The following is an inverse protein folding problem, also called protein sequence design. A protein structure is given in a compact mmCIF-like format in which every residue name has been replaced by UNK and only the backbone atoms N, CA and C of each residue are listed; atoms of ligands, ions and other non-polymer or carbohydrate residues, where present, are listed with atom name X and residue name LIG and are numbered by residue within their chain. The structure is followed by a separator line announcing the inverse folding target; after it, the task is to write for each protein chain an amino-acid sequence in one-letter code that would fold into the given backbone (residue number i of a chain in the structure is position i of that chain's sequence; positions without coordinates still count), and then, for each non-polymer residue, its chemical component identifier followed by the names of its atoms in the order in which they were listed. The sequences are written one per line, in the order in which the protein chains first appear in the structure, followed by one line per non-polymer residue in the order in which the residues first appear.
data_IF_085099072043
#
_entry.id   IF_085099072043
#
_cell.length_a   1.000
_cell.length_b   1.000
_cell.length_c   1.000
_cell.angle_alpha   90.00
_cell.angle_beta   90.00
_cell.angle_gamma   90.00
#
_symmetry.space_group_name_H-M   'P 1'
#
loop_
_entity.id
_entity.type
_entity.pdbx_description
1 polymer ?
#
# COMPACT_ATOMS: atom_id res chain seq x y z
N UNK A 1 30.78 16.03 -8.74
CA UNK A 1 29.72 17.12 -9.87
C UNK A 1 28.92 18.01 -8.84
N UNK A 2 29.50 19.30 -8.67
CA UNK A 2 28.79 20.16 -7.48
C UNK A 2 27.27 20.57 -7.62
N UNK A 3 26.52 20.15 -7.50
CA UNK A 3 24.74 20.59 -7.35
C UNK A 3 25.21 22.53 -7.03
N UNK A 4 24.69 22.92 -8.14
CA UNK A 4 24.46 24.21 -8.22
C UNK A 4 22.83 24.57 -7.61
N UNK A 5 22.85 24.89 -6.36
CA UNK A 5 21.34 25.51 -5.77
C UNK A 5 21.14 26.55 -6.49
N UNK A 6 19.64 26.40 -7.20
CA UNK A 6 19.45 28.04 -8.02
C UNK A 6 18.71 28.65 -6.80
N UNK A 7 18.79 29.55 -6.26
CA UNK A 7 18.05 29.94 -5.35
C UNK A 7 16.83 31.26 -5.64
N UNK A 8 16.69 31.42 -6.65
CA UNK A 8 15.80 32.25 -7.60
C UNK A 8 14.73 32.17 -8.65
N UNK A 9 13.62 31.49 -8.10
CA UNK A 9 12.85 30.76 -9.09
C UNK A 9 12.34 31.45 -10.19
N UNK A 10 11.78 33.04 -9.85
CA UNK A 10 10.92 34.13 -10.80
C UNK A 10 12.71 34.32 -11.77
N UNK A 11 14.06 34.37 -11.81
CA UNK A 11 15.06 34.52 -12.90
C UNK A 11 14.85 32.60 -13.88
N UNK A 12 14.69 31.85 -13.36
CA UNK A 12 14.46 30.22 -13.55
C UNK A 12 12.94 30.78 -14.42
N UNK A 13 12.07 31.23 -14.30
CA UNK A 13 10.79 31.10 -14.86
C UNK A 13 10.95 32.31 -16.23
N UNK A 14 11.77 32.67 -16.05
CA UNK A 14 11.75 34.42 -17.11
C UNK A 14 12.53 33.81 -18.08
N UNK A 15 14.40 33.14 -17.88
CA UNK A 15 14.73 32.70 -18.46
C UNK A 15 14.23 31.48 -19.99
N UNK A 16 13.17 30.49 -18.70
CA UNK A 16 12.64 29.68 -19.39
C UNK A 16 11.10 30.29 -20.47
N UNK A 17 10.90 30.90 -19.99
CA UNK A 17 10.08 31.70 -21.00
C UNK A 17 10.19 32.62 -22.44
N UNK A 18 11.75 33.34 -22.26
CA UNK A 18 12.24 33.58 -23.42
C UNK A 18 12.83 32.56 -24.21
N UNK A 19 13.29 31.67 -23.33
CA UNK A 19 13.83 30.54 -24.20
C UNK A 19 12.70 30.22 -25.17
N UNK A 20 11.32 29.36 -24.56
CA UNK A 20 10.19 29.24 -25.20
C UNK A 20 9.63 30.26 -26.31
N UNK A 21 9.74 31.50 -25.88
CA UNK A 21 9.63 32.69 -26.99
C UNK A 21 10.50 32.42 -27.90
N UNK A 22 11.88 32.39 -27.79
CA UNK A 22 12.83 32.38 -29.16
C UNK A 22 12.63 30.76 -29.39
N UNK A 23 12.38 29.87 -28.91
CA UNK A 23 12.29 29.10 -29.25
C UNK A 23 10.61 28.92 -30.36
N UNK A 24 9.74 29.18 -29.99
CA UNK A 24 8.71 29.69 -31.09
C UNK A 24 8.83 30.72 -31.84
N UNK A 25 9.85 31.34 -32.08
CA UNK A 25 10.17 32.23 -33.23
C UNK A 25 11.18 31.54 -34.35
N UNK A 26 11.42 30.72 -33.56
CA UNK A 26 12.99 30.00 -34.57
C UNK A 26 12.31 28.95 -35.13
N UNK A 27 10.92 28.50 -34.48
CA UNK A 27 10.44 27.12 -35.57
C UNK A 27 9.34 27.48 -36.15
N UNK A 28 9.28 28.69 -36.16
CA UNK A 28 7.59 29.55 -37.12
C UNK A 28 7.80 29.63 -38.45
N UNK A 29 9.14 29.57 -38.74
CA UNK A 29 9.62 29.31 -40.18
C UNK A 29 9.80 27.69 -40.89
N UNK A 30 10.20 26.92 -39.78
CA UNK A 30 10.34 25.58 -40.21
C UNK A 30 9.27 24.79 -40.24
N UNK A 31 8.28 25.58 -39.28
CA UNK A 31 6.97 24.83 -38.82
C UNK A 31 5.93 25.16 -39.98
N UNK A 32 6.29 25.81 -40.97
CA UNK A 32 5.24 25.64 -42.07
C UNK A 32 5.63 24.46 -43.06
N UNK A 33 7.16 24.50 -43.16
CA UNK A 33 7.70 23.34 -43.94
C UNK A 33 7.15 21.68 -43.40
N UNK A 34 6.80 21.75 -42.32
CA UNK A 34 7.05 20.34 -41.60
C UNK A 34 5.33 19.71 -41.41
N UNK A 35 4.25 20.19 -41.95
CA UNK A 35 2.94 20.34 -42.09
C UNK A 35 2.29 20.01 -40.25
N UNK A 36 1.23 19.72 -40.05
CA UNK A 36 0.71 19.24 -39.05
C UNK A 36 0.44 18.11 -37.74
N UNK A 37 1.78 17.53 -38.36
CA UNK A 37 1.93 16.05 -37.87
C UNK A 37 3.43 16.07 -36.71
N UNK A 38 4.08 17.18 -37.10
CA UNK A 38 5.42 17.97 -36.83
C UNK A 38 4.98 18.22 -35.49
N UNK A 39 4.24 18.74 -35.22
CA UNK A 39 3.84 19.71 -33.93
C UNK A 39 2.92 18.75 -33.37
N UNK A 40 2.41 18.14 -33.92
CA UNK A 40 1.38 16.76 -32.89
C UNK A 40 2.78 15.71 -32.27
N UNK A 41 3.61 15.50 -33.00
CA UNK A 41 4.58 14.88 -32.44
C UNK A 41 5.77 15.45 -31.55
N UNK A 42 5.60 16.83 -31.55
CA UNK A 42 6.74 16.83 -30.99
C UNK A 42 5.64 17.00 -29.17
N UNK A 43 4.60 17.53 -29.45
CA UNK A 43 3.51 17.29 -28.34
C UNK A 43 3.33 15.78 -27.58
N UNK A 44 3.69 14.98 -28.18
CA UNK A 44 3.18 13.78 -27.91
C UNK A 44 4.50 13.24 -27.15
N UNK A 45 6.01 13.58 -27.44
CA UNK A 45 7.15 13.26 -26.79
C UNK A 45 7.11 13.85 -25.44
N UNK A 46 6.91 15.57 -25.79
CA UNK A 46 6.87 16.14 -24.12
C UNK A 46 5.73 15.71 -23.57
N UNK A 47 4.19 15.67 -23.70
CA UNK A 47 3.29 14.97 -22.78
C UNK A 47 4.34 13.43 -22.41
N UNK A 48 4.90 12.74 -22.89
CA UNK A 48 5.09 11.41 -22.90
C UNK A 48 6.42 11.15 -21.92
N UNK A 49 7.27 12.31 -22.10
CA UNK A 49 8.32 12.78 -20.87
C UNK A 49 7.51 13.21 -20.10
N UNK A 50 6.73 13.97 -19.70
CA UNK A 50 6.44 14.37 -18.76
C UNK A 50 5.30 13.25 -17.85
N UNK A 51 4.62 12.87 -18.52
CA UNK A 51 4.01 11.47 -17.80
C UNK A 51 4.82 10.31 -17.59
N UNK A 52 5.83 10.18 -18.23
CA UNK A 52 6.69 9.14 -17.53
C UNK A 52 7.67 9.72 -16.30
N UNK A 53 7.93 10.50 -16.17
CA UNK A 53 8.37 11.52 -15.06
C UNK A 53 7.53 11.55 -13.76
N UNK A 54 6.38 11.86 -14.19
CA UNK A 54 5.19 11.82 -13.18
C UNK A 54 5.08 10.70 -12.67
N UNK A 55 5.09 9.37 -13.60
CA UNK A 55 4.82 7.86 -13.27
C UNK A 55 6.08 7.17 -12.39
N UNK A 56 7.43 8.25 -12.31
CA UNK A 56 8.53 6.97 -11.18
C UNK A 56 7.56 7.31 -10.07
N UNK A 57 7.21 6.13 -8.87
CA UNK A 57 6.37 6.03 -7.59
C UNK A 57 7.58 6.83 -7.01
N UNK A 58 7.30 7.80 -6.47
CA UNK A 58 8.00 8.64 -5.43
C UNK A 58 8.31 6.97 -4.46
N UNK A 59 9.22 7.05 -4.16
CA UNK A 59 10.09 6.15 -3.52
C UNK A 59 9.60 6.19 -1.78
N UNK A 60 8.84 5.71 -1.49
CA UNK A 60 7.81 6.42 -0.10
C UNK A 60 9.85 6.47 0.77
N UNK A 61 9.52 8.15 1.78
CA UNK A 61 10.64 8.97 2.09
C UNK A 61 10.16 8.27 3.42
N UNK A 62 11.26 6.43 3.85
CA UNK A 62 11.33 5.40 4.90
C UNK A 62 11.84 6.61 6.36
N UNK A 63 10.43 6.90 6.93
CA UNK A 63 11.34 7.85 7.81
C UNK A 63 11.27 6.90 8.70
N UNK A 64 12.76 6.88 9.65
CA UNK A 64 13.06 6.26 10.61
C UNK A 64 12.26 6.61 12.13
N UNK A 65 11.27 5.37 12.13
CA UNK A 65 10.57 4.78 13.26
C UNK A 65 10.95 5.86 14.77
N UNK A 66 10.09 6.10 15.40
CA UNK A 66 10.63 6.48 17.05
C UNK A 66 10.70 5.10 17.48
N UNK A 67 11.10 4.83 18.96
CA UNK A 67 11.17 3.61 19.39
C UNK A 67 9.95 3.95 20.21
N UNK A 68 9.50 2.63 19.59
CA UNK A 68 8.05 2.67 20.34
C UNK A 68 7.90 2.33 21.97
N UNK A 69 7.00 3.22 22.33
CA UNK A 69 6.65 3.43 23.57
C UNK A 69 5.34 3.03 24.18
N UNK A 70 5.10 2.70 25.77
CA UNK A 70 4.09 2.02 26.11
C UNK A 70 2.82 2.85 26.04
N UNK A 71 3.01 3.83 25.95
CA UNK A 71 1.64 4.99 25.40
C UNK A 71 1.17 4.59 24.12
N UNK A 72 2.07 4.41 23.11
CA UNK A 72 1.39 4.08 21.93
C UNK A 72 0.77 3.13 22.00
N UNK A 73 1.67 1.90 22.38
CA UNK A 73 1.02 0.29 22.88
C UNK A 73 -0.72 0.66 23.28
N UNK A 74 -0.85 1.48 24.04
CA UNK A 74 -1.87 1.44 25.12
C UNK A 74 -3.12 2.07 23.97
N UNK A 75 -2.65 3.24 23.53
CA UNK A 75 -2.89 3.78 22.49
C UNK A 75 -3.74 3.38 21.27
N UNK A 76 -3.13 2.33 20.63
CA UNK A 76 -3.28 1.36 19.54
C UNK A 76 -4.69 0.30 20.49
N UNK A 77 -4.25 -0.27 21.76
CA UNK A 77 -4.97 -1.01 21.81
C UNK A 77 -6.26 -0.17 22.68
N UNK A 78 -6.54 0.79 23.11
CA UNK A 78 -7.69 1.60 23.17
C UNK A 78 -8.12 2.10 21.79
N UNK A 79 -7.60 2.17 20.20
CA UNK A 79 -8.13 2.76 18.98
C UNK A 79 -8.84 1.33 18.65
N UNK A 80 -8.05 -0.08 18.97
CA UNK A 80 -9.05 -1.58 18.80
C UNK A 80 -10.39 -1.21 19.65
N UNK A 81 -10.11 -1.13 20.80
CA UNK A 81 -11.93 -1.67 21.59
C UNK A 81 -12.57 -0.45 21.38
N UNK A 82 -12.21 1.19 20.64
CA UNK A 82 -13.23 1.74 19.88
C UNK A 82 -14.12 1.31 18.81
N UNK A 83 -13.34 0.47 17.99
CA UNK A 83 -13.48 0.23 16.71
C UNK A 83 -14.80 -0.96 17.12
N UNK A 84 -14.56 -2.29 17.72
CA UNK A 84 -15.09 -3.66 18.16
C UNK A 84 -16.21 -3.04 19.16
N UNK A 85 -16.23 -1.44 20.05
CA UNK A 85 -17.53 -0.94 20.45
C UNK A 85 -18.14 -0.14 19.25
N UNK A 86 -17.77 -0.02 18.33
CA UNK A 86 -19.12 0.29 17.22
C UNK A 86 -19.48 -0.46 16.63
N UNK A 87 -18.54 -1.27 16.59
CA UNK A 87 -19.01 -2.81 15.73
C UNK A 87 -20.36 -3.53 15.99
N UNK A 88 -20.48 -3.46 17.95
CA UNK A 88 -21.13 -4.20 19.09
C UNK A 88 -22.60 -3.13 18.54
N UNK A 89 -22.24 -1.87 18.71
CA UNK A 89 -23.71 -0.90 18.65
C UNK A 89 -24.17 -1.20 16.94
N UNK A 90 -23.61 -1.26 16.14
CA UNK A 90 -24.20 -1.32 14.76
C UNK A 90 -24.80 -2.54 14.66
N UNK A 91 -24.03 -3.86 14.89
CA UNK A 91 -24.92 -5.18 15.07
C UNK A 91 -24.43 -5.65 16.11
N UNK A 92 -25.51 -5.69 16.77
CA UNK A 92 -25.32 -6.99 18.25
C UNK A 92 -25.37 -7.59 18.28
N UNK A 93 -25.36 -8.51 17.04
CA UNK A 93 -25.51 -9.93 16.39
C UNK A 93 -24.57 -10.58 15.88
N UNK A 94 -23.83 -10.11 15.57
CA UNK A 94 -22.60 -9.73 15.03
C UNK A 94 -21.35 -10.77 16.12
N UNK A 95 -20.86 -11.88 15.79
CA UNK A 95 -19.80 -12.57 16.89
C UNK A 95 -18.78 -12.09 17.08
N UNK A 96 -18.34 -11.70 17.91
CA UNK A 96 -16.86 -11.06 17.99
C UNK A 96 -15.73 -11.49 19.25
N UNK A 97 -17.11 -12.64 20.08
CA UNK A 97 -16.51 -13.17 21.02
C UNK A 97 -14.53 -13.43 21.06
N UNK A 98 -14.50 -13.82 20.04
CA UNK A 98 -12.74 -14.32 19.83
C UNK A 98 -12.15 -12.86 19.46
N UNK A 99 -12.67 -12.12 18.73
CA UNK A 99 -11.87 -10.68 18.83
C UNK A 99 -12.10 -10.01 20.27
N UNK A 100 -12.81 -10.08 20.53
CA UNK A 100 -13.13 -9.86 22.46
C UNK A 100 -11.97 -10.22 23.32
N UNK A 101 -12.15 -11.52 23.36
CA UNK A 101 -11.10 -12.12 24.19
C UNK A 101 -9.70 -11.98 23.72
N UNK A 102 -9.43 -12.01 22.52
CA UNK A 102 -7.84 -12.00 22.11
C UNK A 102 -7.66 -10.01 22.59
N UNK A 103 -8.83 -9.07 22.74
CA UNK A 103 -8.61 -7.97 23.06
C UNK A 103 -8.10 -7.78 24.35
N UNK A 104 -8.85 -8.13 25.08
CA UNK A 104 -8.53 -8.73 26.52
C UNK A 104 -7.60 -8.93 27.05
N UNK A 105 -6.88 -10.31 26.39
CA UNK A 105 -6.02 -10.78 26.75
C UNK A 105 -4.57 -9.72 26.74
N UNK A 106 -4.44 -8.58 25.41
CA UNK A 106 -3.26 -7.85 25.37
C UNK A 106 -2.70 -6.70 26.41
N UNK A 107 -3.26 -6.36 27.63
CA UNK A 107 -2.67 -6.04 28.34
C UNK A 107 -1.84 -7.00 29.24
N UNK A 108 -2.01 -8.21 29.60
CA UNK A 108 -1.38 -9.24 30.51
C UNK A 108 -0.36 -10.28 29.14
N UNK A 109 -0.54 -9.13 28.15
CA UNK A 109 0.76 -9.90 27.14
C UNK A 109 2.08 -8.75 27.39
N UNK A 110 1.43 -7.87 27.61
CA UNK A 110 2.62 -6.74 28.52
C UNK A 110 3.72 -7.49 29.51
N UNK A 111 3.02 -8.11 30.46
CA UNK A 111 3.45 -8.77 31.51
C UNK A 111 4.42 -10.66 31.01
N UNK A 112 4.23 -11.02 29.91
CA UNK A 112 4.44 -12.02 29.36
C UNK A 112 6.00 -11.96 28.29
N UNK A 113 6.77 -12.60 29.42
CA UNK A 113 8.20 -12.47 28.61
C UNK A 113 8.69 -13.31 27.68
N UNK A 114 7.69 -14.18 26.82
CA UNK A 114 7.77 -14.71 25.88
C UNK A 114 8.12 -13.95 24.48
N UNK A 115 9.44 -14.13 23.75
CA UNK A 115 9.97 -13.60 22.69
C UNK A 115 10.15 -14.66 21.66
N UNK A 116 9.30 -14.43 20.37
CA UNK A 116 9.38 -15.41 19.41
C UNK A 116 10.42 -14.72 18.44
N UNK A 117 11.36 -15.82 17.83
CA UNK A 117 12.52 -15.24 16.74
C UNK A 117 12.29 -16.63 15.98
N UNK A 118 13.35 -15.85 14.77
CA UNK A 118 13.22 -17.08 13.72
C UNK A 118 14.16 -16.19 12.55
N UNK A 119 15.00 -17.47 11.52
CA UNK A 119 15.79 -16.78 10.46
C UNK A 119 14.92 -16.94 9.15
N UNK A 120 15.24 -16.22 8.49
CA UNK A 120 14.82 -15.97 7.27
C UNK A 120 15.57 -16.41 6.10
N UNK A 121 15.57 -16.59 5.28
CA UNK A 121 16.88 -17.03 3.97
C UNK A 121 15.72 -17.34 2.81
N UNK A 122 16.97 -17.14 1.42
CA UNK A 122 16.61 -17.87 0.36
C UNK A 122 17.11 -18.91 0.10
N UNK A 123 17.92 -19.47 1.29
CA UNK A 123 18.61 -20.86 0.94
C UNK A 123 18.59 -21.62 1.94
N UNK A 124 17.39 -22.79 1.64
CA UNK A 124 17.34 -23.94 3.18
C UNK A 124 18.49 -24.55 3.71
N UNK A 125 19.51 -25.06 3.01
CA UNK A 125 20.91 -25.14 3.54
C UNK A 125 21.15 -24.43 4.23
N UNK A 126 21.60 -23.48 3.86
CA UNK A 126 22.46 -22.33 4.88
C UNK A 126 21.42 -22.18 5.88
N UNK A 127 19.89 -22.10 6.17
CA UNK A 127 19.02 -21.57 7.16
C UNK A 127 19.42 -22.93 8.16
N UNK A 128 19.28 -23.98 7.57
CA UNK A 128 19.60 -25.20 8.69
C UNK A 128 20.52 -25.29 9.03
N UNK A 129 21.58 -24.93 8.24
CA UNK A 129 23.14 -25.11 9.14
C UNK A 129 23.44 -24.17 9.93
N UNK A 130 22.85 -23.05 10.21
CA UNK A 130 22.98 -22.20 11.08
C UNK A 130 22.08 -22.24 12.25
N UNK A 131 21.09 -23.00 11.88
CA UNK A 131 19.77 -23.43 12.84
C UNK A 131 20.74 -24.17 14.15
N UNK A 132 21.68 -25.59 12.97
CA UNK A 132 22.06 -26.59 14.12
C UNK A 132 23.05 -25.97 14.59
N UNK A 133 23.81 -25.04 14.50
CA UNK A 133 24.82 -24.69 15.21
C UNK A 133 24.05 -23.20 16.25
N UNK A 134 23.09 -22.64 16.28
CA UNK A 134 22.55 -21.94 17.12
C UNK A 134 22.32 -22.68 18.22
N UNK A 135 21.50 -23.99 18.01
CA UNK A 135 21.20 -25.16 18.66
C UNK A 135 21.82 -26.24 19.44
N UNK A 136 23.30 -26.44 19.06
CA UNK A 136 24.94 -26.34 19.67
C UNK A 136 24.71 -25.73 20.84
N UNK A 137 24.47 -23.86 20.44
CA UNK A 137 25.12 -23.15 21.90
C UNK A 137 23.78 -22.73 23.00
N UNK A 138 23.17 -23.61 22.62
CA UNK A 138 21.61 -23.42 23.50
C UNK A 138 20.97 -22.35 23.51
N UNK A 139 20.98 -21.43 22.62
CA UNK A 139 20.51 -19.97 22.55
C UNK A 139 19.18 -19.97 22.31
N UNK A 140 18.64 -21.43 21.87
CA UNK A 140 17.00 -21.68 21.35
C UNK A 140 16.88 -21.99 22.34
N UNK A 141 17.26 -22.32 23.80
CA UNK A 141 16.54 -22.72 25.02
C UNK A 141 15.67 -21.87 25.47
N UNK A 142 15.93 -20.51 25.73
CA UNK A 142 15.23 -19.78 26.36
C UNK A 142 13.96 -19.01 25.89
N UNK A 143 14.11 -19.13 24.34
CA UNK A 143 13.36 -18.54 23.48
C UNK A 143 12.87 -19.18 22.46
N UNK A 144 11.49 -19.37 21.46
CA UNK A 144 10.56 -19.88 21.16
C UNK A 144 11.14 -19.41 19.59
N UNK A 145 12.00 -20.39 19.24
CA UNK A 145 12.65 -20.29 18.04
C UNK A 145 11.04 -20.87 17.04
N UNK A 146 10.64 -19.81 15.96
CA UNK A 146 9.49 -20.58 15.28
C UNK A 146 10.17 -20.76 13.93
N UNK A 147 9.51 -21.86 13.21
CA UNK A 147 10.71 -22.16 11.68
C UNK A 147 9.74 -21.10 10.87
N UNK A 148 10.61 -20.56 10.33
CA UNK A 148 9.50 -19.59 9.16
C UNK A 148 9.77 -20.49 8.29
N UNK A 149 8.75 -21.03 7.62
CA UNK A 149 8.42 -21.31 6.25
C UNK A 149 7.79 -20.02 5.60
N UNK A 150 7.60 -20.41 4.10
CA UNK A 150 7.03 -19.39 3.72
C UNK A 150 6.46 -18.55 3.80
N UNK A 151 5.21 -19.03 4.64
CA UNK A 151 4.22 -18.33 5.52
C UNK A 151 4.01 -17.31 6.30
N UNK A 152 3.70 -15.91 5.57
CA UNK A 152 3.63 -14.28 5.39
C UNK A 152 3.02 -14.31 7.11
N UNK A 153 1.91 -15.31 7.94
CA UNK A 153 1.32 -15.11 8.68
C UNK A 153 2.30 -16.22 10.15
N UNK A 154 3.53 -16.63 9.80
CA UNK A 154 4.82 -17.21 10.79
C UNK A 154 5.25 -16.20 10.90
N UNK A 155 5.79 -15.48 9.90
CA UNK A 155 6.77 -14.46 9.74
C UNK A 155 6.48 -12.91 10.60
N UNK A 156 4.87 -12.82 10.50
CA UNK A 156 4.23 -11.77 11.46
C UNK A 156 4.74 -11.85 12.92
N UNK A 157 4.44 -13.48 13.34
CA UNK A 157 4.70 -13.60 14.82
C UNK A 157 5.95 -13.66 15.09
N UNK A 158 6.72 -13.40 14.27
CA UNK A 158 8.00 -13.17 15.12
C UNK A 158 8.49 -11.85 15.92
N UNK A 159 9.11 -11.72 16.98
CA UNK A 159 9.53 -10.44 17.59
C UNK A 159 10.96 -10.30 17.16
N UNK A 160 11.78 -11.01 16.81
CA UNK A 160 13.05 -10.91 16.02
C UNK A 160 13.43 -11.82 14.91
N UNK A 161 13.49 -10.61 13.90
CA UNK A 161 13.87 -11.64 13.02
C UNK A 161 15.15 -11.78 12.74
N UNK A 162 16.46 -12.99 11.95
CA UNK A 162 17.98 -12.50 11.48
C UNK A 162 17.65 -12.98 9.89
N UNK A 163 17.98 -12.17 9.12
CA UNK A 163 18.13 -12.47 7.73
C UNK A 163 19.23 -12.76 7.12
N UNK A 164 19.23 -14.07 6.93
CA UNK A 164 20.19 -14.85 6.64
C UNK A 164 20.69 -14.59 4.82
N UNK A 165 21.37 -13.82 4.67
CA UNK A 165 22.24 -13.58 3.06
C UNK A 165 23.10 -14.37 2.82
N UNK A 166 23.35 -14.83 1.68
CA UNK A 166 24.70 -14.85 0.95
C UNK A 166 25.10 -13.75 -0.25
N UNK A 167 24.70 -13.08 -0.48
CA UNK A 167 25.04 -12.02 -1.34
C UNK A 167 24.68 -10.60 -1.00
N UNK A 168 24.94 -9.31 -1.84
CA UNK A 168 23.84 -8.19 -1.73
C UNK A 168 22.46 -8.34 -1.65
N UNK A 169 21.84 -7.58 -0.91
CA UNK A 169 20.09 -7.30 -0.64
C UNK A 169 19.57 -7.46 -1.67
N UNK A 170 18.61 -7.96 -2.73
CA UNK A 170 17.58 -7.98 -3.26
C UNK A 170 16.78 -7.11 -3.10
N UNK A 171 16.12 -6.73 -4.11
CA UNK A 171 14.69 -5.81 -3.51
C UNK A 171 13.78 -6.25 -3.43
N UNK A 172 13.32 -7.35 -3.17
CA UNK A 172 12.28 -8.09 -2.57
C UNK A 172 13.01 -8.34 -0.95
N UNK A 173 13.73 -8.61 -0.71
CA UNK A 173 14.45 -8.44 0.47
C UNK A 173 14.56 -7.46 1.29
N UNK A 174 14.73 -6.27 0.86
CA UNK A 174 14.93 -5.26 1.09
C UNK A 174 13.57 -4.76 1.46
N UNK A 175 12.52 -4.78 0.46
CA UNK A 175 10.71 -4.59 0.81
C UNK A 175 10.50 -5.24 2.45
N UNK A 176 10.36 -6.75 2.34
CA UNK A 176 10.39 -7.72 3.49
C UNK A 176 11.05 -6.89 4.33
N UNK A 177 12.49 -6.18 4.45
CA UNK A 177 13.08 -5.58 6.11
C UNK A 177 12.14 -4.52 5.80
N UNK A 178 12.29 -3.45 5.12
CA UNK A 178 11.55 -2.19 5.50
C UNK A 178 9.93 -2.69 5.84
N UNK A 179 9.54 -3.68 5.06
CA UNK A 179 7.97 -4.01 6.23
C UNK A 179 8.20 -4.29 7.63
N UNK A 180 9.14 -5.31 8.28
CA UNK A 180 9.06 -5.28 8.99
C UNK A 180 9.32 -4.23 10.33
N UNK A 181 10.48 -3.47 9.40
CA UNK A 181 10.85 -2.28 10.55
C UNK A 181 9.53 -1.73 10.35
N UNK A 182 8.76 -1.13 9.65
CA UNK A 182 7.40 -0.11 10.13
C UNK A 182 6.25 -1.38 11.33
N UNK A 183 6.25 -2.57 11.40
CA UNK A 183 5.62 -3.37 11.86
C UNK A 183 6.42 -3.33 13.29
N UNK A 184 7.50 -2.96 13.40
CA UNK A 184 8.03 -2.90 14.59
C UNK A 184 8.73 -4.11 15.66
N UNK A 185 9.28 -4.88 14.03
CA UNK A 185 10.11 -6.48 14.21
C UNK A 185 11.49 -5.77 14.54
N UNK A 186 11.77 -6.48 15.28
CA UNK A 186 13.76 -6.38 15.50
C UNK A 186 13.95 -6.90 14.36
N UNK A 187 15.18 -6.67 13.52
CA UNK A 187 15.67 -7.53 12.35
C UNK A 187 17.29 -7.28 12.27
N UNK A 188 17.77 -8.36 12.33
CA UNK A 188 19.80 -8.46 12.35
C UNK A 188 19.61 -9.19 10.65
N UNK A 189 20.68 -8.42 10.48
CA UNK A 189 21.18 -9.17 8.93
C UNK A 189 22.62 -9.99 9.07
N UNK A 190 22.42 -11.17 8.90
CA UNK A 190 23.55 -12.02 8.73
C UNK A 190 24.20 -12.30 7.34
N UNK A 191 25.03 -11.82 7.06
CA UNK A 191 25.75 -12.27 5.98
C UNK A 191 26.79 -13.30 5.97
N UNK A 192 26.18 -14.96 5.52
CA UNK A 192 26.52 -15.72 5.62
C UNK A 192 27.51 -15.54 4.42
N UNK A 193 29.10 -15.51 4.67
CA UNK A 193 30.27 -15.28 3.76
C UNK A 193 30.73 -16.89 3.38
N UNK A 194 30.24 -16.94 2.05
CA UNK A 194 30.81 -18.08 1.40
C UNK A 194 31.85 -18.17 0.64
N UNK A 195 32.42 -19.44 0.28
CA UNK A 195 33.44 -19.60 -0.22
C UNK A 195 33.96 -18.93 -1.59
N UNK A 196 33.02 -18.42 -2.63
CA UNK A 196 33.04 -17.67 -3.56
C UNK A 196 33.30 -16.57 -3.59
N UNK A 197 33.77 -15.62 -2.47
CA UNK A 197 34.13 -14.33 -2.38
C UNK A 197 35.36 -14.65 -1.34
N UNK A 198 36.45 -13.97 -2.00
CA UNK A 198 37.92 -13.08 -0.67
C UNK A 198 37.34 -12.87 0.60
N UNK A 199 38.11 -12.57 1.16
CA UNK A 199 37.76 -11.34 2.64
C UNK A 199 38.06 -10.20 2.14
N UNK A 200 38.48 -9.49 1.14
CA UNK A 200 38.07 -8.05 1.00
C UNK A 200 37.05 -8.19 0.06
N UNK A 201 36.55 -8.96 -1.05
CA UNK A 201 35.08 -9.04 -1.57
C UNK A 201 33.94 -9.07 -0.13
N UNK A 202 34.32 -9.96 1.04
CA UNK A 202 33.29 -10.04 1.57
C UNK A 202 32.92 -8.74 2.22
N UNK A 203 34.21 -8.26 2.84
CA UNK A 203 33.84 -6.91 3.52
C UNK A 203 33.37 -5.66 2.82
N UNK A 204 34.00 -5.21 1.50
CA UNK A 204 33.06 -5.08 0.95
C UNK A 204 31.28 -5.32 0.52
N UNK A 205 31.48 -5.93 0.40
CA UNK A 205 29.55 -6.06 0.94
C UNK A 205 28.99 -6.35 1.69
N UNK A 206 29.48 -6.71 2.75
CA UNK A 206 29.13 -6.45 4.03
C UNK A 206 29.09 -4.85 4.40
N UNK A 207 29.42 -3.79 3.93
CA UNK A 207 30.13 -2.50 4.05
C UNK A 207 29.11 -1.67 3.04
N UNK A 208 28.74 -2.41 2.20
CA UNK A 208 27.51 -2.07 0.63
C UNK A 208 25.97 -2.50 1.39
N UNK A 209 25.86 -3.31 2.46
CA UNK A 209 24.67 -3.64 3.01
C UNK A 209 24.75 -2.79 4.09
N UNK A 210 25.63 -2.28 4.83
CA UNK A 210 25.15 -1.30 6.06
C UNK A 210 25.09 0.18 5.59
N UNK A 211 25.63 0.12 4.47
CA UNK A 211 25.24 2.20 3.92
C UNK A 211 23.92 1.62 2.86
N UNK A 212 23.26 0.45 2.24
CA UNK A 212 22.20 0.61 2.06
C UNK A 212 20.86 0.51 3.22
N UNK A 213 21.19 -0.14 4.63
CA UNK A 213 19.82 -0.19 5.25
C UNK A 213 20.10 1.00 6.71
N UNK A 214 21.30 1.56 6.56
CA UNK A 214 21.62 2.06 7.40
C UNK A 214 20.41 3.64 7.73
N UNK A 215 19.29 3.85 7.08
CA UNK A 215 18.25 4.74 7.10
C UNK A 215 16.99 3.98 8.42
N UNK A 216 17.71 2.62 8.49
CA UNK A 216 16.45 1.51 9.44
C UNK A 216 16.84 0.87 9.92
N UNK A 217 18.17 0.49 10.15
CA UNK A 217 18.77 -0.67 10.97
C UNK A 217 20.43 -0.12 11.24
N UNK A 218 20.86 -0.44 12.24
CA UNK A 218 22.09 0.31 12.78
C UNK A 218 23.33 -0.81 12.10
N UNK A 219 24.02 -0.13 11.88
CA UNK A 219 25.30 -0.97 11.38
C UNK A 219 25.72 -2.10 12.01
N UNK A 220 25.59 -1.88 13.71
CA UNK A 220 26.16 -3.20 14.80
C UNK A 220 24.82 -4.25 14.45
N UNK A 221 24.05 -4.26 13.83
CA UNK A 221 22.74 -5.13 13.60
C UNK A 221 23.31 -6.07 11.91
N UNK A 222 24.08 -5.39 11.66
CA UNK A 222 24.71 -5.86 9.86
C UNK A 222 26.12 -6.88 10.74
N UNK A 223 26.02 -8.42 10.43
CA UNK A 223 26.78 -8.78 10.60
C UNK A 223 27.23 -9.70 9.99
N UNK A 224 28.53 -10.28 9.59
CA UNK A 224 29.14 -11.63 8.80
C UNK A 224 29.55 -12.93 9.71
N UNK A 225 28.99 -13.65 9.11
CA UNK A 225 28.95 -15.18 9.62
C UNK A 225 29.66 -15.96 8.81
N UNK A 226 30.00 -17.16 9.57
CA UNK A 226 30.39 -18.04 8.44
C UNK A 226 29.70 -19.48 9.10
N UNK A 227 28.85 -20.18 8.00
CA UNK A 227 27.46 -20.98 8.94
C UNK A 227 28.46 -22.46 8.30
N UNK A 228 29.17 -22.50 7.52
CA UNK A 228 29.91 -23.70 7.15
C UNK A 228 31.28 -24.09 7.46
N UNK A 229 32.18 -25.01 7.50
CA UNK A 229 33.09 -25.40 7.61
C UNK A 229 33.67 -24.37 6.18
N UNK A 230 34.89 -23.80 6.16
CA UNK A 230 35.76 -23.31 4.80
C UNK A 230 37.14 -23.54 4.55
N UNK A 231 37.43 -24.17 3.54
CA UNK A 231 38.64 -24.30 3.14
C UNK A 231 39.71 -23.48 2.51
N UNK A 232 40.65 -22.65 3.48
CA UNK A 232 41.81 -21.86 2.97
C UNK A 232 42.84 -22.27 2.29
N UNK A 233 43.41 -21.57 1.14
CA UNK A 233 45.09 -22.07 1.14
C UNK A 233 45.69 -20.94 1.76
N UNK A 234 46.37 -21.67 2.50
CA UNK A 234 47.29 -21.10 3.36
C UNK A 234 48.65 -21.15 2.67
N UNK A 235 49.48 -19.70 2.43
CA UNK A 235 50.74 -19.67 1.69
C UNK A 235 52.10 -19.33 2.81
N UNK A 236 53.11 -20.37 2.99
CA UNK A 236 53.71 -19.74 3.86
C UNK A 236 55.49 -19.10 2.69
N UNK A 237 55.86 -18.03 2.96
CA UNK A 237 57.13 -17.70 1.97
C UNK A 237 57.85 -18.47 3.20
N UNK A 238 59.12 -19.08 2.31
CA UNK A 238 60.40 -19.42 3.45
C UNK A 238 61.12 -18.12 2.78
N UNK A 239 62.48 -18.46 3.03
CA UNK A 239 63.77 -16.69 3.03
C UNK A 239 64.00 -17.43 1.73
N UNK A 240 63.89 -18.03 0.79
CA UNK A 240 64.51 -18.26 -0.51
C UNK A 240 63.66 -17.87 -1.76
N UNK A 241 62.69 -17.41 -1.15
CA UNK A 241 61.22 -17.05 -2.25
C UNK A 241 60.10 -17.85 -2.20
N UNK A 242 61.00 -19.35 -2.22
CA UNK A 242 59.68 -20.58 -2.20
C UNK A 242 58.82 -20.39 -1.35
N UNK A 243 57.51 -20.93 -1.66
CA UNK A 243 56.30 -20.65 -0.76
C UNK A 243 55.96 -22.77 -0.77
N UNK A 244 55.46 -22.87 0.27
CA UNK A 244 54.78 -24.03 0.73
C UNK A 244 53.17 -23.92 0.91
N UNK A 245 51.99 -24.24 -0.21
CA UNK A 245 50.67 -24.16 -0.18
C UNK A 245 50.54 -25.10 0.74
N UNK A 246 49.01 -25.33 1.73
CA UNK A 246 48.39 -26.43 2.05
C UNK A 246 47.05 -25.45 2.10
N UNK A 247 45.85 -27.00 2.39
CA UNK A 247 44.67 -26.27 2.93
C UNK A 247 44.57 -26.57 3.75
N UNK A 248 44.36 -25.43 4.95
CA UNK A 248 43.44 -25.36 5.95
C UNK A 248 42.07 -25.14 6.24
N UNK A 249 41.16 -26.41 7.03
CA UNK A 249 40.26 -26.03 7.19
C UNK A 249 39.68 -25.18 8.34
N UNK A 250 38.96 -23.92 7.73
CA UNK A 250 38.84 -23.08 9.07
C UNK A 250 36.87 -23.73 9.87
N UNK A 251 36.31 -23.81 10.98
CA UNK A 251 35.80 -23.89 11.16
C UNK A 251 34.59 -22.75 11.09
N UNK A 252 33.17 -23.12 11.48
CA UNK A 252 32.36 -22.46 11.48
C UNK A 252 32.38 -21.23 12.42
N UNK A 253 32.31 -20.09 12.28
CA UNK A 253 32.45 -18.86 13.10
C UNK A 253 30.84 -18.12 12.92
N UNK A 254 30.05 -18.10 14.39
CA UNK A 254 29.02 -17.64 14.02
C UNK A 254 29.33 -16.96 15.72
N UNK A 255 30.18 -16.62 16.16
CA UNK A 255 30.20 -15.98 17.46
C UNK A 255 29.43 -14.14 17.96
N UNK A 256 29.92 -13.73 16.64
CA UNK A 256 29.50 -12.14 16.22
C UNK A 256 27.97 -12.33 16.60
N UNK A 257 27.13 -13.31 15.43
CA UNK A 257 25.76 -13.54 15.81
C UNK A 257 25.32 -13.49 17.03
N UNK A 258 25.76 -14.44 17.97
CA UNK A 258 25.63 -15.20 19.23
C UNK A 258 25.79 -14.18 20.21
N UNK A 259 26.96 -13.40 19.88
CA UNK A 259 27.30 -12.36 21.12
C UNK A 259 25.94 -11.42 21.03
N UNK A 260 25.28 -11.20 19.52
CA UNK A 260 24.44 -10.17 19.41
C UNK A 260 22.82 -10.27 19.78
N UNK A 261 22.65 -11.90 19.05
CA UNK A 261 21.14 -12.06 19.61
C UNK A 261 20.60 -12.33 20.92
N UNK A 262 22.11 -12.92 22.07
CA UNK A 262 21.82 -12.75 23.71
C UNK A 262 21.72 -11.21 23.73
N UNK A 263 22.92 -10.53 23.56
CA UNK A 263 22.54 -9.06 23.79
C UNK A 263 21.03 -8.57 23.49
N UNK A 264 20.15 -8.47 22.26
CA UNK A 264 19.04 -8.09 22.36
C UNK A 264 17.90 -8.75 22.91
N UNK A 265 18.40 -10.23 23.19
CA UNK A 265 17.19 -11.07 24.01
C UNK A 265 17.21 -10.56 25.33
N UNK A 266 18.24 -10.28 26.10
CA UNK A 266 18.31 -9.96 27.27
C UNK A 266 17.89 -8.25 27.64
N UNK A 267 18.69 -7.34 26.63
CA UNK A 267 18.76 -6.02 27.05
C UNK A 267 17.78 -5.44 26.04
N UNK A 268 16.92 -5.79 25.01
CA UNK A 268 16.16 -5.37 24.64
C UNK A 268 14.82 -6.08 24.65
N UNK A 269 14.59 -6.98 25.32
CA UNK A 269 13.50 -7.65 25.57
C UNK A 269 11.98 -7.07 25.98
N UNK A 270 12.06 -6.30 26.66
CA UNK A 270 10.90 -4.91 26.99
C UNK A 270 10.21 -4.49 25.67
N UNK A 271 11.36 -4.17 24.63
CA UNK A 271 11.21 -3.40 23.32
C UNK A 271 10.10 -4.36 22.37
N UNK A 272 10.97 -5.34 22.22
CA UNK A 272 10.47 -6.65 21.77
C UNK A 272 8.84 -6.60 21.62
N UNK A 273 8.15 -6.77 23.41
CA UNK A 273 7.34 -7.34 24.05
C UNK A 273 6.44 -5.99 23.17
N UNK A 274 6.97 -4.60 23.60
CA UNK A 274 6.23 -4.11 23.16
C UNK A 274 5.66 -3.79 21.83
N UNK A 275 6.76 -3.84 20.82
CA UNK A 275 6.44 -4.54 19.49
C UNK A 275 5.23 -5.60 19.07
N UNK A 276 5.51 -6.23 19.84
CA UNK A 276 4.44 -7.64 19.40
C UNK A 276 3.12 -7.17 20.16
N UNK A 277 2.84 -6.81 21.11
CA UNK A 277 1.50 -6.47 21.80
C UNK A 277 0.88 -5.37 20.46
N UNK A 278 1.90 -4.19 19.94
CA UNK A 278 1.33 -3.41 19.40
C UNK A 278 0.67 -3.99 18.16
N UNK A 279 1.49 -5.29 17.60
CA UNK A 279 1.39 -5.29 15.73
C UNK A 279 0.16 -6.31 16.36
N UNK A 280 0.00 -7.01 17.24
CA UNK A 280 -1.26 -7.53 17.78
C UNK A 280 -2.25 -7.17 17.98
N UNK A 281 -2.71 -5.58 18.55
CA UNK A 281 -3.53 -4.96 18.58
C UNK A 281 -3.79 -4.23 17.16
N UNK A 282 -2.75 -3.64 16.46
CA UNK A 282 -2.95 -3.14 15.08
C UNK A 282 -4.14 -4.29 14.16
N UNK A 283 -3.51 -5.71 14.52
CA UNK A 283 -4.02 -6.77 13.58
C UNK A 283 -5.59 -6.74 14.00
N UNK A 284 -5.66 -7.18 15.21
CA UNK A 284 -7.73 -6.72 15.86
C UNK A 284 -8.20 -5.87 15.61
N UNK A 285 -7.52 -4.40 15.32
CA UNK A 285 -7.77 -3.26 14.97
C UNK A 285 -8.25 -3.67 13.47
N UNK A 286 -7.45 -4.04 12.35
CA UNK A 286 -7.40 -3.99 11.42
C UNK A 286 -8.87 -4.97 10.99
N UNK A 287 -9.43 -6.46 11.47
CA UNK A 287 -10.15 -7.00 11.58
C UNK A 287 -11.22 -6.66 11.96
N UNK A 288 -11.75 -5.67 13.39
CA UNK A 288 -12.44 -5.07 13.35
C UNK A 288 -12.81 -3.91 12.92
N UNK A 289 -11.64 -3.51 12.12
CA UNK A 289 -12.34 -2.29 10.61
C UNK A 289 -12.72 -3.51 9.88
N UNK A 290 -12.44 -4.33 9.65
CA UNK A 290 -12.82 -5.32 7.96
C UNK A 290 -14.10 -5.85 8.60
N UNK A 291 -14.39 -6.00 9.54
CA UNK A 291 -16.42 -6.39 10.04
C UNK A 291 -16.86 -5.30 9.76
N UNK A 292 -16.86 -3.89 10.48
CA UNK A 292 -17.30 -2.95 10.35
C UNK A 292 -17.47 -2.22 9.24
N UNK A 293 -16.24 -2.34 7.89
CA UNK A 293 -17.10 -1.61 6.70
C UNK A 293 -17.65 -2.71 6.08
N UNK A 294 -17.60 -4.11 6.24
CA UNK A 294 -18.81 -5.28 5.80
C UNK A 294 -20.13 -4.85 5.91
N UNK A 295 -20.90 -4.53 7.11
CA UNK A 295 -21.68 -4.71 7.97
C UNK A 295 -22.29 -2.95 7.35
N UNK A 296 -21.43 -2.11 7.26
CA UNK A 296 -21.61 -0.50 6.80
C UNK A 296 -22.04 -1.18 5.22
N UNK A 297 -21.14 -1.58 4.56
CA UNK A 297 -21.40 -1.80 3.31
C UNK A 297 -22.64 -2.51 2.94
N UNK A 298 -22.63 -3.60 3.36
CA UNK A 298 -24.19 -4.28 3.36
C UNK A 298 -25.35 -3.61 3.82
N UNK A 299 -25.14 -2.46 4.49
CA UNK A 299 -26.46 -1.18 4.21
C UNK A 299 -26.42 -0.60 3.23
N UNK A 300 -25.08 0.26 2.91
CA UNK A 300 -24.84 1.17 1.89
C UNK A 300 -25.29 0.68 0.50
N UNK A 301 -25.24 -0.38 0.00
CA UNK A 301 -25.51 -1.04 -1.02
C UNK A 301 -26.81 -0.92 -1.22
N UNK A 302 -27.80 -1.22 -0.86
CA UNK A 302 -29.31 -1.39 -1.32
C UNK A 302 -30.12 0.30 -1.22
N UNK A 303 -29.27 1.10 -0.38
CA UNK A 303 -29.49 2.67 0.07
C UNK A 303 -28.90 2.74 -1.54
N UNK A 304 -28.00 2.94 -1.79
CA UNK A 304 -26.96 3.25 -3.36
C UNK A 304 -28.08 2.79 -4.46
N UNK A 305 -28.54 1.88 -4.22
CA UNK A 305 -28.84 1.04 -5.19
C UNK A 305 -30.91 1.35 -5.35
N UNK A 306 -31.44 1.86 -4.26
CA UNK A 306 -32.59 2.92 -4.50
C UNK A 306 -32.11 4.18 -4.85
N UNK A 307 -31.08 4.67 -4.60
CA UNK A 307 -30.81 5.83 -5.65
C UNK A 307 -30.48 6.03 -7.08
N UNK A 308 -30.03 4.89 -7.18
CA UNK A 308 -29.59 4.84 -8.26
C UNK A 308 -30.66 4.53 -9.35
N UNK A 309 -31.85 3.44 -9.33
CA UNK A 309 -33.16 3.48 -9.70
C UNK A 309 -34.02 4.93 -9.67
N UNK A 310 -33.66 6.06 -8.72
CA UNK A 310 -34.40 7.22 -8.46
C UNK A 310 -34.10 8.02 -9.47
N UNK A 311 -32.60 7.89 -10.43
CA UNK A 311 -31.84 8.59 -10.97
C UNK A 311 -32.19 7.82 -12.34
N UNK A 312 -32.28 6.61 -12.41
CA UNK A 312 -32.55 6.28 -13.74
C UNK A 312 -34.31 7.10 -14.27
N UNK A 313 -34.79 6.57 -13.40
CA UNK A 313 -36.38 7.11 -13.61
C UNK A 313 -36.40 8.40 -13.92
N UNK A 314 -35.64 9.15 -13.22
CA UNK A 314 -35.95 11.06 -13.26
C UNK A 314 -35.36 11.24 -14.79
N UNK A 315 -33.70 10.64 -15.58
CA UNK A 315 -33.39 10.67 -16.77
C UNK A 315 -33.99 10.05 -18.09
N UNK A 316 -35.01 8.79 -17.75
CA UNK A 316 -35.83 8.22 -17.99
C UNK A 316 -36.68 9.38 -18.80
N UNK A 317 -37.85 10.08 -17.67
CA UNK A 317 -39.13 10.64 -17.59
C UNK A 317 -38.46 12.29 -18.71
N UNK A 318 -37.54 12.24 -18.38
CA UNK A 318 -37.29 14.20 -18.78
C UNK A 318 -35.44 13.55 -19.58
N UNK A 319 -35.92 14.03 -20.89
CA UNK A 319 -34.82 13.58 -21.98
C UNK A 319 -34.28 14.63 -22.31
N UNK A 320 -34.46 16.08 -21.30
CA UNK A 320 -33.67 16.88 -21.89
C UNK A 320 -32.98 17.47 -20.95
N UNK A 321 -31.45 17.40 -21.79
CA UNK A 321 -30.69 17.50 -20.63
C UNK A 321 -29.74 18.69 -19.80
N UNK A 322 -30.96 19.35 -19.83
CA UNK A 322 -30.37 20.56 -18.82
C UNK A 322 -31.03 20.48 -17.61
N UNK A 323 -32.54 20.04 -17.36
CA UNK A 323 -33.15 19.61 -16.19
C UNK A 323 -32.94 18.15 -15.65
N UNK A 324 -31.89 17.76 -16.72
CA UNK A 324 -31.85 16.12 -15.77
C UNK A 324 -30.43 16.04 -15.22
N UNK A 325 -30.17 17.00 -15.28
CA UNK A 325 -28.22 17.09 -14.58
C UNK A 325 -29.01 18.09 -13.22
N UNK A 326 -29.55 18.79 -12.86
CA UNK A 326 -30.11 19.21 -11.85
C UNK A 326 -30.86 18.41 -10.63
N UNK A 327 -31.72 17.45 -11.31
CA UNK A 327 -32.41 16.77 -10.73
C UNK A 327 -31.61 15.29 -10.32
N UNK A 328 -30.42 15.05 -11.38
CA UNK A 328 -29.36 14.34 -11.03
C UNK A 328 -28.80 14.60 -9.56
N UNK A 329 -28.45 15.68 -9.91
CA UNK A 329 -27.78 16.35 -8.96
C UNK A 329 -28.06 16.64 -7.50
N UNK A 330 -29.14 17.02 -7.63
CA UNK A 330 -30.46 16.85 -6.48
C UNK A 330 -29.86 15.40 -5.42
N UNK A 331 -30.45 14.19 -6.64
CA UNK A 331 -30.61 13.00 -6.08
C UNK A 331 -29.37 12.24 -5.47
N UNK A 332 -28.73 12.42 -5.45
CA UNK A 332 -26.98 12.29 -5.95
C UNK A 332 -26.40 12.87 -4.22
N UNK A 333 -26.86 14.31 -4.77
CA UNK A 333 -26.77 14.82 -3.03
C UNK A 333 -27.03 13.88 -2.11
N UNK A 334 -28.74 14.04 -1.83
CA UNK A 334 -29.29 13.29 -0.85
C UNK A 334 -28.43 11.81 -0.53
N UNK A 335 -28.12 11.02 -1.81
CA UNK A 335 -27.09 9.97 -1.87
C UNK A 335 -26.11 10.07 -0.67
N UNK A 336 -25.81 11.54 -0.99
CA UNK A 336 -24.51 11.05 -0.41
C UNK A 336 -24.22 11.74 1.32
N UNK A 337 -25.39 12.09 1.19
CA UNK A 337 -25.83 12.43 2.98
C UNK A 337 -26.08 11.30 3.47
N UNK A 338 -27.34 10.47 2.71
CA UNK A 338 -27.30 9.08 3.69
C UNK A 338 -26.33 8.36 3.92
N UNK A 339 -25.83 7.84 2.81
CA UNK A 339 -24.62 7.35 2.62
C UNK A 339 -23.81 7.86 3.54
N UNK A 340 -23.47 8.76 3.92
CA UNK A 340 -22.15 9.48 4.77
C UNK A 340 -22.85 8.73 6.29
N UNK A 341 -24.10 9.47 6.45
CA UNK A 341 -24.39 8.79 8.00
C UNK A 341 -24.21 7.43 8.20
N UNK A 342 -24.46 6.62 7.48
CA UNK A 342 -24.08 4.97 7.66
C UNK A 342 -22.32 4.99 8.10
N UNK A 343 -21.72 5.70 7.69
CA UNK A 343 -19.87 5.82 8.04
C UNK A 343 -19.67 6.92 9.00
N UNK A 344 -20.88 7.43 9.50
CA UNK A 344 -20.90 8.01 11.06
C UNK A 344 -20.34 9.55 10.30
N UNK A 345 -20.31 9.74 9.26
CA UNK A 345 -19.76 11.45 8.45
C UNK A 345 -21.14 11.98 8.55
N UNK A 346 -21.58 12.96 9.18
CA UNK A 346 -22.97 13.76 9.12
C UNK A 346 -22.47 14.95 8.44
N UNK A 347 -22.88 14.95 6.71
CA UNK A 347 -22.96 16.19 6.26
C UNK A 347 -24.18 16.65 6.32
N UNK A 348 -24.58 17.95 5.64
CA UNK A 348 -25.49 18.53 5.21
C UNK A 348 -25.83 18.28 4.07
N UNK A 349 -26.96 18.87 3.74
CA UNK A 349 -27.98 19.02 2.27
C UNK A 349 -26.68 19.34 1.46
N UNK A 350 -26.34 20.71 1.85
CA UNK A 350 -25.59 21.71 1.01
C UNK A 350 -24.22 21.15 0.56
N UNK A 351 -23.42 20.54 1.49
CA UNK A 351 -22.34 19.90 1.54
C UNK A 351 -22.69 18.54 0.92
N UNK A 352 -23.65 18.00 0.95
CA UNK A 352 -24.01 16.75 0.01
C UNK A 352 -23.90 17.31 -1.45
N UNK A 353 -24.69 18.63 -2.00
CA UNK A 353 -25.12 19.09 -3.31
C UNK A 353 -23.54 19.43 -3.45
N UNK A 354 -22.75 20.18 -3.08
CA UNK A 354 -21.36 20.58 -3.45
C UNK A 354 -19.94 19.07 -3.36
N UNK A 355 -20.71 18.55 -2.56
CA UNK A 355 -20.00 17.18 -3.15
C UNK A 355 -20.46 16.55 -4.47
N UNK A 356 -21.50 16.51 -4.68
CA UNK A 356 -22.12 15.79 -6.05
C UNK A 356 -21.88 16.84 -7.09
N UNK A 357 -21.67 17.97 -7.21
CA UNK A 357 -21.16 18.83 -7.89
C UNK A 357 -19.48 18.47 -8.21
N UNK A 358 -19.13 18.43 -7.52
CA UNK A 358 -17.53 17.94 -7.59
C UNK A 358 -17.52 16.53 -8.09
N UNK A 359 -18.14 15.67 -7.93
CA UNK A 359 -18.18 14.23 -8.52
C UNK A 359 -18.53 14.08 -9.41
N UNK A 360 -19.69 14.73 -9.97
CA UNK A 360 -19.95 15.20 -11.72
C UNK A 360 -18.94 16.06 -12.43
N UNK A 361 -17.94 17.03 -12.09
CA UNK A 361 -17.49 17.36 -12.81
C UNK A 361 -16.36 16.68 -12.74
N UNK A 362 -15.55 15.59 -11.75
CA UNK A 362 -14.49 14.41 -11.80
C UNK A 362 -15.07 13.83 -12.73
N UNK A 363 -16.18 13.27 -12.83
CA UNK A 363 -16.51 12.92 -13.77
C UNK A 363 -16.86 12.85 -15.42
N UNK A 364 -17.29 13.93 -15.50
CA UNK A 364 -17.21 14.85 -16.94
C UNK A 364 -15.66 15.05 -17.36
N UNK A 365 -14.78 15.11 -16.62
CA UNK A 365 -12.90 15.76 -16.63
C UNK A 365 -12.32 14.43 -16.58
N UNK A 366 -12.47 13.28 -16.08
CA UNK A 366 -12.37 11.90 -16.59
C UNK A 366 -12.73 11.52 -17.76
N UNK A 367 -13.39 11.86 -18.43
CA UNK A 367 -14.34 11.12 -19.38
C UNK A 367 -15.50 9.79 -19.51
N UNK A 368 -15.50 9.62 -17.74
CA UNK A 368 -16.61 8.81 -18.08
C UNK A 368 -17.94 8.79 -18.38
N UNK A 369 -18.66 9.91 -18.36
CA UNK A 369 -19.86 10.28 -18.97
C UNK A 369 -19.99 9.63 -20.07
N UNK A 370 -18.63 10.41 -21.14
CA UNK A 370 -18.96 9.86 -22.48
C UNK A 370 -18.90 8.39 -23.19
N UNK A 371 -17.54 7.71 -22.01
CA UNK A 371 -17.25 6.58 -22.00
C UNK A 371 -18.23 5.40 -21.99
N UNK A 372 -19.52 5.97 -20.37
CA UNK A 372 -20.20 4.68 -20.07
C UNK A 372 -21.12 5.19 -21.20
N UNK A 373 -21.87 6.41 -21.16
CA UNK A 373 -23.23 6.73 -22.37
C UNK A 373 -23.07 5.80 -23.58
N UNK A 374 -21.52 5.55 -24.22
CA UNK A 374 -21.04 4.89 -25.90
C UNK A 374 -21.07 3.60 -25.48
N UNK A 375 -20.71 3.02 -24.30
CA UNK A 375 -20.45 1.36 -23.95
C UNK A 375 -22.15 1.34 -23.83
N UNK A 376 -22.73 1.68 -23.17
CA UNK A 376 -24.38 1.11 -22.74
C UNK A 376 -25.32 1.42 -24.19
N UNK A 377 -25.48 2.50 -24.83
CA UNK A 377 -25.53 2.16 -26.34
C UNK A 377 -25.07 1.42 -27.03
N UNK A 378 -23.72 0.84 -26.99
CA UNK A 378 -23.47 -0.18 -28.30
C UNK A 378 -23.91 -1.49 -27.56
N UNK A 379 -24.18 -1.88 -26.37
CA UNK A 379 -24.44 -3.08 -25.55
C UNK A 379 -26.23 -2.90 -25.78
N UNK A 380 -26.93 -2.09 -26.20
CA UNK A 380 -28.33 -1.79 -26.27
C UNK A 380 -28.25 -1.81 -27.90
N UNK A 381 -27.80 -1.43 -28.83
CA UNK A 381 -27.81 -2.12 -30.15
C UNK A 381 -27.49 -3.18 -30.63
N UNK A 382 -26.30 -4.01 -29.97
CA UNK A 382 -25.52 -5.20 -30.01
C UNK A 382 -26.83 -6.58 -29.52
N UNK A 383 -27.86 -6.15 -28.27
CA UNK A 383 -28.99 -6.77 -28.48
C UNK A 383 -30.32 -6.65 -28.83
N UNK A 384 -31.06 -7.42 -29.65
CA UNK A 384 -31.97 -6.99 -30.14
C UNK A 384 -33.52 -6.77 -29.60
N UNK A 385 -33.33 -6.78 -28.02
CA UNK A 385 -33.93 -5.90 -27.06
C UNK A 385 -34.50 -4.75 -27.32
N UNK A 386 -35.16 -4.17 -28.15
CA UNK A 386 -35.57 -2.72 -27.88
C UNK A 386 -34.84 -1.49 -28.84
N UNK A 387 -36.03 -1.14 -29.52
CA UNK A 387 -35.88 0.00 -29.80
C UNK A 387 -37.17 0.71 -28.61
N UNK A 388 -36.20 0.68 -27.32
CA UNK A 388 -37.24 1.26 -26.56
C UNK A 388 -36.82 3.39 -26.37
N UNK A 389 -37.21 3.51 -26.73
CA UNK A 389 -37.29 5.64 -26.97
C UNK A 389 -35.75 5.68 -26.38
N UNK A 390 -35.65 7.08 -26.90
CA UNK A 390 -34.40 7.41 -26.44
C UNK A 390 -34.25 7.55 -25.18
N UNK A 391 -35.61 7.68 -24.21
CA UNK A 391 -34.84 7.70 -22.58
C UNK A 391 -34.27 6.56 -22.12
N UNK A 392 -34.42 5.46 -22.67
CA UNK A 392 -33.75 4.52 -22.05
C UNK A 392 -32.29 4.36 -21.47
N UNK A 393 -31.85 4.60 -22.78
CA UNK A 393 -29.85 5.18 -22.65
C UNK A 393 -29.44 6.02 -21.47
N UNK A 394 -30.34 7.41 -21.45
CA UNK A 394 -30.40 8.29 -20.34
C UNK A 394 -30.16 7.80 -19.70
N UNK A 395 -31.83 6.97 -18.65
CA UNK A 395 -31.91 6.73 -17.62
C UNK A 395 -30.88 5.42 -17.21
N UNK A 396 -30.59 4.56 -18.20
CA UNK A 396 -29.34 3.70 -17.90
C UNK A 396 -28.15 4.00 -17.31
N UNK A 397 -27.89 5.13 -18.30
CA UNK A 397 -26.69 5.70 -17.93
C UNK A 397 -26.84 6.77 -16.81
N UNK A 398 -27.43 7.47 -16.70
CA UNK A 398 -27.95 8.11 -15.15
C UNK A 398 -27.62 7.02 -13.76
N UNK A 399 -28.36 6.05 -14.31
CA UNK A 399 -28.25 4.78 -12.59
C UNK A 399 -26.86 3.99 -12.93
N UNK A 400 -25.99 4.16 -13.59
CA UNK A 400 -24.84 3.40 -13.94
C UNK A 400 -24.11 4.80 -13.39
N UNK A 401 -23.78 5.27 -13.79
CA UNK A 401 -22.68 7.03 -13.18
C UNK A 401 -23.43 6.97 -12.07
N UNK A 402 -24.86 6.94 -10.80
CA UNK A 402 -25.00 7.04 -9.84
C UNK A 402 -24.39 6.00 -9.05
N UNK A 403 -24.43 4.48 -9.96
CA UNK A 403 -23.98 3.66 -9.14
C UNK A 403 -21.99 3.89 -8.99
N UNK A 404 -21.75 4.12 -9.79
CA UNK A 404 -20.23 4.33 -10.19
C UNK A 404 -19.80 5.55 -8.76
N UNK A 405 -20.62 6.68 -8.93
CA UNK A 405 -20.74 7.89 -7.63
C UNK A 405 -20.67 6.91 -6.49
N UNK A 406 -21.35 6.14 -5.79
CA UNK A 406 -22.17 5.62 -4.50
C UNK A 406 -20.95 4.75 -4.19
N UNK A 407 -20.53 3.54 -4.75
CA UNK A 407 -20.03 2.76 -4.54
C UNK A 407 -18.24 3.74 -4.41
N UNK A 408 -17.95 4.64 -5.02
CA UNK A 408 -16.26 5.04 -4.83
C UNK A 408 -16.26 6.28 -3.49
N UNK A 409 -17.43 6.48 -3.35
CA UNK A 409 -17.65 7.60 -1.97
C UNK A 409 -17.50 5.53 -1.07
N UNK A 410 -18.31 4.85 -0.71
CA UNK A 410 -18.48 4.02 -0.15
C UNK A 410 -16.63 3.36 0.13
N UNK A 411 -16.29 2.93 -0.83
CA UNK A 411 -14.67 3.12 -1.15
C UNK A 411 -13.54 3.69 -0.23
N UNK A 412 -13.74 5.29 -0.54
CA UNK A 412 -13.64 6.43 -0.04
C UNK A 412 -13.54 6.69 1.53
N UNK A 413 -15.17 6.26 2.08
CA UNK A 413 -15.22 6.30 3.68
C UNK A 413 -14.77 5.52 4.35
N UNK A 414 -14.57 4.23 3.70
CA UNK A 414 -13.79 2.75 3.94
C UNK A 414 -12.60 2.89 4.58
N UNK A 415 -11.88 3.80 3.71
CA UNK A 415 -10.52 3.75 4.10
C UNK A 415 -9.96 5.61 5.22
N UNK A 416 -11.70 6.01 5.45
CA UNK A 416 -10.98 7.02 6.24
C UNK A 416 -10.98 6.52 7.81
N UNK A 417 -10.32 7.41 8.57
CA UNK A 417 -10.05 6.70 9.81
C UNK A 417 -11.42 7.21 10.53
N UNK A 418 -11.75 6.47 11.36
CA UNK A 418 -12.97 6.40 12.46
C UNK A 418 -12.67 7.44 13.47
N UNK A 419 -12.67 8.58 13.26
CA UNK A 419 -12.98 10.05 14.14
C UNK A 419 -14.05 10.69 13.89
N UNK A 420 -14.95 10.28 14.80
CA UNK A 420 -16.23 11.25 14.60
C UNK A 420 -16.24 12.81 15.12
N UNK A 421 -15.44 13.23 15.47
CA UNK A 421 -15.04 14.84 15.40
C UNK A 421 -14.51 15.78 14.54
N UNK A 422 -14.00 14.92 13.64
CA UNK A 422 -13.25 15.93 12.42
C UNK A 422 -14.08 15.87 11.72
N UNK A 423 -14.71 17.30 11.15
CA UNK A 423 -15.31 17.94 9.70
C UNK A 423 -14.01 17.84 8.68
N UNK A 424 -13.87 16.76 8.38
CA UNK A 424 -12.78 16.43 7.21
C UNK A 424 -13.79 17.10 6.09
N UNK A 425 -12.89 17.74 5.16
CA UNK A 425 -13.26 18.09 4.08
C UNK A 425 -13.02 16.87 3.15
N UNK A 426 -13.76 16.41 2.26
CA UNK A 426 -13.06 15.73 1.39
C UNK A 426 -11.72 15.74 0.37
N UNK A 427 -10.90 14.73 0.48
CA UNK A 427 -9.68 14.81 -0.24
C UNK A 427 -10.17 14.46 -1.62
N UNK A 428 -10.24 15.39 -2.63
CA UNK A 428 -10.31 15.42 -3.74
C UNK A 428 -9.84 14.40 -4.77
N UNK A 429 -8.42 14.27 -4.69
CA UNK A 429 -7.54 13.76 -5.27
C UNK A 429 -7.77 11.71 -4.94
N UNK A 430 -7.67 11.62 -3.66
CA UNK A 430 -8.15 10.52 -3.10
C UNK A 430 -9.66 10.13 -3.55
N UNK A 431 -10.55 10.84 -3.64
CA UNK A 431 -12.05 10.46 -4.23
C UNK A 431 -11.98 10.36 -5.51
N UNK A 432 -11.16 11.21 -6.63
CA UNK A 432 -11.01 11.64 -7.76
C UNK A 432 -10.59 9.35 -8.28
N UNK A 433 -9.32 9.37 -7.77
CA UNK A 433 -8.70 8.02 -7.48
C UNK A 433 -9.43 6.83 -7.28
N UNK A 434 -10.27 6.97 -6.08
CA UNK A 434 -11.35 5.90 -6.08
C UNK A 434 -12.66 5.70 -7.02
N UNK A 435 -12.79 7.44 -7.51
CA UNK A 435 -14.33 7.40 -9.13
C UNK A 435 -13.40 6.25 -9.73
N UNK A 436 -12.30 6.87 -10.29
CA UNK A 436 -11.76 6.48 -11.69
C UNK A 436 -10.99 4.81 -11.23
N UNK A 437 -10.94 4.25 -10.25
CA UNK A 437 -10.64 2.78 -9.90
C UNK A 437 -12.20 1.99 -10.03
N UNK A 438 -13.41 2.52 -9.52
CA UNK A 438 -14.81 1.53 -9.48
C UNK A 438 -14.73 1.93 -11.02
N UNK A 439 -14.97 2.73 -11.87
CA UNK A 439 -15.11 2.80 -13.09
C UNK A 439 -14.12 1.78 -13.54
N UNK A 440 -13.33 1.45 -13.40
CA UNK A 440 -12.51 0.58 -14.00
C UNK A 440 -12.75 -0.58 -14.19
N UNK A 441 -12.80 -1.11 -12.90
CA UNK A 441 -13.74 -2.42 -12.04
C UNK A 441 -15.40 -2.64 -12.76
N UNK A 442 -16.07 -1.60 -12.88
CA UNK A 442 -17.28 -1.76 -13.01
C UNK A 442 -17.84 -1.86 -14.76
N UNK A 443 -16.74 -1.24 -15.41
CA UNK A 443 -16.70 -1.26 -17.39
C UNK A 443 -16.81 -2.28 -17.97
N UNK A 444 -16.09 -3.62 -17.02
CA UNK A 444 -15.78 -4.63 -17.47
C UNK A 444 -17.37 -5.37 -18.31
N UNK A 445 -17.10 -5.51 -19.82
CA UNK A 445 -18.17 -5.86 -20.58
C UNK A 445 -19.30 -7.16 -19.71
N UNK A 446 -19.19 -7.69 -19.26
CA UNK A 446 -19.83 -9.05 -18.55
C UNK A 446 -20.79 -7.99 -17.08
N UNK A 447 -19.94 -7.52 -16.29
CA UNK A 447 -20.45 -6.52 -15.49
C UNK A 447 -21.29 -5.59 -15.84
N UNK A 448 -21.19 -4.34 -17.08
CA UNK A 448 -21.71 -4.01 -17.54
C UNK A 448 -23.26 -4.75 -18.20
N UNK A 449 -22.61 -5.87 -18.49
CA UNK A 449 -23.94 -6.48 -19.33
C UNK A 449 -25.29 -6.59 -18.27
N UNK A 450 -25.05 -7.42 -17.09
CA UNK A 450 -25.19 -7.68 -16.23
C UNK A 450 -26.16 -6.72 -15.64
N UNK A 451 -25.72 -5.51 -15.63
CA UNK A 451 -26.04 -4.14 -15.33
C UNK A 451 -26.95 -3.82 -15.77
N UNK A 452 -27.00 -3.69 -17.21
CA UNK A 452 -27.89 -3.06 -18.21
C UNK A 452 -29.38 -4.19 -18.05
N UNK A 453 -29.21 -5.49 -18.48
CA UNK A 453 -30.31 -6.44 -18.27
C UNK A 453 -30.96 -6.51 -17.11
N UNK A 454 -30.46 -6.47 -16.01
CA UNK A 454 -30.85 -6.07 -14.68
C UNK A 454 -31.95 -4.94 -14.50
N UNK A 455 -31.05 -3.19 -15.33
CA UNK A 455 -31.87 -2.02 -15.54
C UNK A 455 -33.18 -2.18 -16.45
N UNK A 456 -33.55 -2.83 -17.89
CA UNK A 456 -34.22 -2.36 -18.46
C UNK A 456 -35.62 -2.89 -17.66
N UNK A 457 -35.48 -3.90 -17.23
CA UNK A 457 -37.24 -4.26 -16.79
C UNK A 457 -37.87 -3.85 -15.54
N UNK A 458 -36.69 -2.97 -15.30
CA UNK A 458 -37.07 -1.44 -13.90
C UNK A 458 -37.25 -0.20 -14.32
N UNK A 459 -37.26 -0.02 -15.51
CA UNK A 459 -37.73 1.11 -16.68
C UNK A 459 -38.59 0.96 -17.77
N UNK A 460 -38.88 -0.61 -17.67
CA UNK A 460 -40.75 -0.90 -18.47
C UNK A 460 -41.32 -1.03 -17.59
#
# INVERSE_FOLDING_TARGET
MMRVKVKKPILVAGLGISFLLWLGESLHEQAIAMGEWGVLSLMAVGTGVWWWQKKQPQKPAYKTLSPLTITEVNQAISEGKKILKIVKQEDSNYNLVELETQWKNLPQKLNNQSVSWGIISNSNTDKNSLKQLLEKEKIADNFNYLESEDDENVKQKLDLIVFLINTDLTESQWQMIQKCHQNHQRVLISLNQSEQYNTEEQEIILQEIKQRVKTIIQSDDVIGINSKQKIIKVRQYKEDKSYQEWNETQPPNILALITKLDSILSQEREKLILGKVWREAQKIKQQAKVILNKIRRDRAVPMMEKYQWIAAAAAFANPVSSLDLLATAAINAQMIVDLSSIYQQKFTLSQGQTIAATIGKLMIKLGLVELSTHAISSLLKSNAITYVAGGATQGISAAYLTRVAGLSLVEYFQEQEINPNQNQSLDIEKLSTKIKQVFEQTKRTEILQGFVKQTIPQLS
#
